data_IF_338875131628
#
_entry.id   IF_338875131628
#
_cell.length_a   1.000
_cell.length_b   1.000
_cell.length_c   1.000
_cell.angle_alpha   90.00
_cell.angle_beta   90.00
_cell.angle_gamma   90.00
#
_symmetry.space_group_name_H-M   'P 1'
#
loop_
_entity.id
_entity.type
_entity.pdbx_description
1 polymer ?
#
# COMPACT_ATOMS: atom_id res chain seq x y z
N UNK A 1 7.74 -0.12 1.71
CA UNK A 1 6.27 0.73 1.15
C UNK A 1 5.07 -0.49 0.84
N UNK A 2 4.12 -1.01 1.08
CA UNK A 2 2.94 -1.55 1.00
C UNK A 2 1.65 -0.55 0.94
N UNK A 3 1.54 -0.39 0.02
CA UNK A 3 -0.37 0.01 -0.45
C UNK A 3 -1.17 -0.96 -0.60
N UNK A 4 -2.16 -0.92 0.67
CA UNK A 4 -3.03 -1.86 0.32
C UNK A 4 -4.56 -1.24 -0.09
N UNK A 5 -5.08 -1.50 -0.90
CA UNK A 5 -6.43 -1.47 -1.65
C UNK A 5 -7.73 -1.95 -0.42
N UNK A 6 -8.61 -0.99 0.40
CA UNK A 6 -8.96 -2.02 1.48
C UNK A 6 -10.76 -2.13 0.56
N UNK A 7 -10.82 -1.76 -0.36
CA UNK A 7 -12.31 -2.46 -1.23
C UNK A 7 -11.76 -3.35 -2.38
N UNK A 8 -10.43 -4.02 -2.40
CA UNK A 8 -10.03 -5.15 -3.08
C UNK A 8 -10.70 -6.48 -2.83
N UNK A 9 -11.39 -6.66 -3.69
CA UNK A 9 -12.57 -8.02 -3.13
C UNK A 9 -11.23 -9.26 -3.36
N UNK A 10 -10.08 -9.45 -4.41
CA UNK A 10 -9.13 -10.73 -4.54
C UNK A 10 -8.32 -10.79 -3.63
N UNK A 11 -7.76 -9.32 -2.98
CA UNK A 11 -7.06 -9.47 -2.20
C UNK A 11 -7.82 -8.58 -0.47
N UNK A 12 -8.06 -9.50 0.34
CA UNK A 12 -9.13 -9.00 1.17
C UNK A 12 -7.90 -8.52 2.76
N UNK A 13 -8.42 -7.42 3.85
CA UNK A 13 -7.22 -7.29 4.50
C UNK A 13 -6.92 -7.84 5.47
N UNK A 14 -7.20 -9.12 5.68
CA UNK A 14 -7.00 -10.14 6.20
C UNK A 14 -5.19 -10.35 5.81
N UNK A 15 -4.74 -10.17 4.90
CA UNK A 15 -4.02 -10.65 4.15
C UNK A 15 -2.37 -10.06 4.56
N UNK A 16 -2.92 -8.72 5.49
CA UNK A 16 -2.25 -7.50 5.68
C UNK A 16 -1.80 -8.26 7.49
N UNK A 17 -2.57 -8.49 8.17
CA UNK A 17 -2.02 -8.60 9.38
C UNK A 17 -1.21 -9.54 9.96
N UNK A 18 -0.32 -8.91 11.26
CA UNK A 18 1.07 -9.41 11.42
C UNK A 18 2.50 -9.56 10.44
N UNK A 19 1.78 -8.77 9.15
CA UNK A 19 3.04 -8.67 8.21
C UNK A 19 3.87 -7.79 9.04
N UNK A 20 4.25 -6.86 9.54
CA UNK A 20 4.81 -6.08 10.80
C UNK A 20 6.13 -6.82 11.15
N UNK A 21 5.10 -8.19 12.08
CA UNK A 21 6.47 -9.43 12.44
C UNK A 21 7.44 -9.64 11.88
N UNK A 22 6.90 -9.97 10.30
CA UNK A 22 7.87 -10.59 9.54
C UNK A 22 8.91 -9.39 8.32
N UNK A 23 8.42 -8.35 8.56
CA UNK A 23 9.25 -7.41 7.71
C UNK A 23 9.44 -5.91 8.63
N UNK A 24 11.17 -6.08 9.41
CA UNK A 24 11.37 -5.30 10.36
C UNK A 24 11.72 -3.77 9.82
N UNK A 25 11.04 -3.08 8.63
CA UNK A 25 10.93 -2.09 7.96
C UNK A 25 9.92 -1.78 7.30
N UNK A 26 8.76 -2.01 7.44
CA UNK A 26 7.54 -2.41 6.69
C UNK A 26 7.23 -0.75 6.99
N UNK A 27 6.82 -0.18 6.04
CA UNK A 27 5.81 0.86 5.43
C UNK A 27 4.61 0.14 5.63
N UNK A 28 3.49 0.29 6.02
CA UNK A 28 1.94 -0.33 5.42
C UNK A 28 0.94 0.76 5.58
N UNK A 29 0.31 1.32 4.48
CA UNK A 29 -0.66 2.32 4.20
C UNK A 29 -2.00 1.06 3.32
N UNK A 30 -2.92 1.74 4.63
CA UNK A 30 -4.17 1.55 3.75
C UNK A 30 -4.61 2.38 3.26
N UNK A 31 -5.56 2.07 1.99
CA UNK A 31 -5.87 3.12 1.01
C UNK A 31 -7.36 2.61 0.91
N UNK A 32 -8.77 3.47 1.28
CA UNK A 32 -9.61 3.21 1.27
C UNK A 32 -10.42 3.84 0.06
N UNK A 33 -11.72 3.39 -0.58
CA UNK A 33 -11.93 3.55 -1.72
C UNK A 33 -11.37 3.11 -3.37
N UNK A 34 -10.09 2.46 -2.74
CA UNK A 34 -9.23 2.01 -4.03
C UNK A 34 -9.42 0.29 -4.21
N UNK A 35 -9.62 -0.17 -5.26
CA UNK A 35 -9.67 -1.38 -5.56
C UNK A 35 -8.44 -2.16 -6.27
N UNK A 36 -8.73 -3.66 -6.61
CA UNK A 36 -7.58 -4.36 -6.82
C UNK A 36 -6.54 -3.65 -7.87
N UNK A 37 -6.78 -2.87 -8.84
CA UNK A 37 -6.44 -2.08 -9.55
C UNK A 37 -5.67 -0.56 -9.26
N UNK A 38 -5.48 -0.56 -8.09
CA UNK A 38 -5.33 1.20 -7.62
C UNK A 38 -3.90 1.60 -8.21
N UNK A 39 -3.12 0.98 -8.81
CA UNK A 39 -2.20 1.83 -9.99
C UNK A 39 -2.36 2.40 -11.10
N UNK A 40 -3.94 1.91 -11.59
CA UNK A 40 -4.73 2.90 -12.36
C UNK A 40 -6.02 3.19 -12.20
N UNK A 41 -6.80 3.26 -11.02
CA UNK A 41 -7.17 3.76 -10.17
C UNK A 41 -6.62 4.84 -10.09
N UNK A 42 -5.85 5.54 -9.37
CA UNK A 42 -5.02 6.19 -8.72
C UNK A 42 -3.90 5.90 -8.77
N UNK A 43 -2.88 6.68 -10.15
CA UNK A 43 -1.92 6.61 -10.61
C UNK A 43 -0.87 8.00 -9.99
N UNK A 44 -1.22 8.74 -9.61
CA UNK A 44 -0.47 10.25 -9.62
C UNK A 44 -0.71 9.74 -7.23
N UNK A 45 -1.82 9.22 -6.88
CA UNK A 45 -1.30 8.93 -5.58
C UNK A 45 -0.14 7.75 -5.39
N UNK A 46 -0.39 7.09 -6.75
CA UNK A 46 0.74 5.83 -6.06
C UNK A 46 2.08 6.34 -6.95
N UNK A 47 2.26 7.10 -7.59
CA UNK A 47 3.43 7.74 -8.04
C UNK A 47 4.21 8.98 -6.70
N UNK A 48 3.27 9.34 -5.95
CA UNK A 48 3.70 10.29 -4.78
C UNK A 48 3.82 9.47 -3.92
N UNK A 49 3.29 8.96 -3.17
CA UNK A 49 3.56 7.96 -2.09
C UNK A 49 5.16 7.26 -3.05
N UNK A 50 5.11 6.75 -3.83
CA UNK A 50 6.40 6.29 -4.16
C UNK A 50 7.48 7.00 -4.16
N UNK A 51 7.47 8.41 -4.56
CA UNK A 51 8.33 9.04 -4.42
C UNK A 51 8.66 9.54 -3.30
N UNK A 52 7.34 10.02 -2.46
CA UNK A 52 7.82 10.11 -1.03
C UNK A 52 8.67 9.25 -0.34
N UNK A 53 8.20 8.08 -0.47
CA UNK A 53 9.14 7.03 0.18
C UNK A 53 10.60 6.72 -0.07
N UNK A 54 11.39 6.99 -1.52
CA UNK A 54 12.19 6.75 -2.31
C UNK A 54 13.45 7.90 -1.41
N UNK A 55 12.54 8.58 -1.49
CA UNK A 55 13.37 9.94 -0.77
C UNK A 55 13.82 10.12 0.57
N UNK A 56 12.85 9.52 1.45
CA UNK A 56 12.45 8.98 2.93
C UNK A 56 13.43 8.57 3.32
N UNK A 57 14.22 7.60 2.80
CA UNK A 57 15.42 6.53 2.83
C UNK A 57 16.79 7.02 2.67
N UNK A 58 17.50 7.72 3.15
CA UNK A 58 19.21 8.18 3.35
C UNK A 58 19.80 6.89 3.96
#
# INVERSE_FOLDING_TARGET
>A
LVLWAMDDIALPPELIDGLDAYIPDLTLEKVEGATHWIVHERPEFVAQRLAAFLLSKR
#
